data_IF_453896232691
#
_entry.id   IF_453896232691
#
_cell.length_a   1.000
_cell.length_b   1.000
_cell.length_c   1.000
_cell.angle_alpha   90.00
_cell.angle_beta   90.00
_cell.angle_gamma   90.00
#
_symmetry.space_group_name_H-M   'P 1'
#
loop_
_entity.id
_entity.type
_entity.pdbx_description
1 polymer ?
#
# COMPACT_ATOMS: atom_id res chain seq x y z
N UNK A 1 25.92 1.83 -6.50
CA UNK A 1 24.65 2.85 -5.89
C UNK A 1 23.73 1.50 -6.35
N UNK A 2 22.99 1.01 -5.21
CA UNK A 2 21.90 0.02 -5.40
C UNK A 2 20.54 1.38 -5.86
N UNK A 3 20.12 0.69 -7.38
CA UNK A 3 18.97 1.37 -8.05
C UNK A 3 17.60 1.38 -7.18
N UNK A 4 17.16 2.73 -7.00
CA UNK A 4 15.52 2.15 -6.29
C UNK A 4 14.89 1.10 -7.08
N UNK A 5 14.31 0.56 -6.74
CA UNK A 5 13.16 -0.95 -7.26
C UNK A 5 12.18 -0.38 -6.84
N UNK A 6 11.29 0.86 -7.98
CA UNK A 6 9.85 1.44 -7.69
C UNK A 6 9.42 1.41 -9.02
N UNK A 7 8.29 0.30 -9.05
CA UNK A 7 7.33 0.21 -10.27
C UNK A 7 6.24 0.96 -10.05
N UNK A 8 5.73 1.68 -11.21
CA UNK A 8 4.38 1.75 -11.20
C UNK A 8 3.36 1.62 -12.73
N UNK A 9 2.15 1.26 -12.23
CA UNK A 9 1.20 0.54 -13.39
C UNK A 9 0.31 1.64 -13.08
N UNK A 10 -0.32 2.09 -14.59
CA UNK A 10 -1.50 2.55 -14.52
C UNK A 10 -2.54 2.05 -15.12
N UNK A 11 -3.83 2.11 -14.66
CA UNK A 11 -4.56 1.02 -15.42
C UNK A 11 -4.60 -0.07 -14.81
N UNK A 12 -4.27 -0.37 -13.75
CA UNK A 12 -3.55 -1.69 -13.28
C UNK A 12 -5.02 -2.74 -13.31
N UNK A 13 -6.37 -2.71 -12.75
CA UNK A 13 -7.11 -3.70 -12.72
C UNK A 13 -8.12 -3.26 -13.44
N UNK A 14 -9.27 -3.91 -14.41
CA UNK A 14 -10.03 -4.07 -15.07
C UNK A 14 -11.45 -3.58 -13.89
N UNK A 15 -11.37 -4.80 -12.75
CA UNK A 15 -12.03 -4.90 -11.82
C UNK A 15 -11.91 -3.43 -10.62
N UNK A 16 -11.52 -2.53 -10.88
CA UNK A 16 -11.37 -1.21 -9.97
C UNK A 16 -12.44 -1.04 -9.53
N UNK A 17 -13.61 -0.89 -10.24
CA UNK A 17 -14.82 -0.60 -9.58
C UNK A 17 -15.32 -1.46 -8.39
N UNK A 18 -15.31 -2.90 -8.65
CA UNK A 18 -15.62 -4.20 -7.61
C UNK A 18 -15.09 -4.02 -6.74
N UNK A 19 -13.61 -3.94 -6.59
CA UNK A 19 -12.27 -4.09 -5.62
C UNK A 19 -12.93 -2.49 -5.00
N UNK A 20 -13.05 -1.64 -5.55
CA UNK A 20 -13.50 -0.39 -4.70
C UNK A 20 -14.79 -0.51 -3.56
N UNK A 21 -16.01 -1.05 -4.48
CA UNK A 21 -17.36 -1.62 -3.61
C UNK A 21 -17.03 -2.29 -3.00
N UNK A 22 -16.04 -3.82 -2.76
CA UNK A 22 -15.56 -4.45 -1.75
C UNK A 22 -15.17 -3.41 -0.65
N UNK A 23 -14.02 -3.16 -0.90
CA UNK A 23 -13.65 -1.94 0.40
C UNK A 23 -14.49 -1.20 0.91
N UNK A 24 -15.44 -0.34 0.04
CA UNK A 24 -16.43 0.68 0.53
C UNK A 24 -17.73 -0.26 1.99
N UNK A 25 -17.60 -1.46 1.39
CA UNK A 25 -18.64 -2.25 2.25
C UNK A 25 -18.14 -3.12 3.24
N UNK A 26 -16.83 -3.31 3.67
CA UNK A 26 -15.41 -3.83 4.85
C UNK A 26 -15.92 -3.23 5.68
N UNK A 27 -14.86 -4.05 6.94
CA UNK A 27 -15.27 -3.03 8.56
C UNK A 27 -13.77 -2.73 8.39
N UNK A 28 -13.63 -1.76 8.57
CA UNK A 28 -12.30 -1.10 9.86
C UNK A 28 -12.12 -0.91 10.99
N UNK A 29 -10.78 -0.92 11.21
CA UNK A 29 -10.43 -0.68 12.70
C UNK A 29 -9.57 0.35 12.88
N UNK A 30 -10.19 0.95 13.97
CA UNK A 30 -8.76 1.86 14.07
C UNK A 30 -7.69 1.48 14.78
N UNK A 31 -6.24 1.84 14.93
CA UNK A 31 -4.76 1.83 15.19
C UNK A 31 -4.99 1.49 16.59
N UNK A 32 -4.37 0.44 17.25
CA UNK A 32 -4.05 -0.04 18.74
C UNK A 32 -3.18 0.91 19.09
N UNK A 33 -2.87 1.25 20.39
CA UNK A 33 -1.57 1.43 21.23
C UNK A 33 -0.24 1.27 20.42
N UNK A 34 -0.25 -0.26 20.03
CA UNK A 34 1.21 -0.56 19.61
C UNK A 34 0.75 -0.39 17.91
N UNK A 35 -0.17 0.25 17.27
CA UNK A 35 0.20 0.46 16.14
C UNK A 35 0.54 2.14 15.76
N UNK A 36 1.48 1.78 14.52
CA UNK A 36 2.14 3.22 14.35
C UNK A 36 1.90 4.04 12.52
N UNK A 37 0.47 3.34 12.65
CA UNK A 37 0.28 4.11 11.14
C UNK A 37 -1.19 4.85 11.50
N UNK A 38 -1.52 5.86 10.67
CA UNK A 38 -2.68 6.89 10.85
C UNK A 38 -4.31 6.23 10.25
N UNK A 39 -5.33 6.31 10.35
CA UNK A 39 -6.03 6.12 9.74
C UNK A 39 -6.68 4.99 10.16
N UNK A 40 -7.92 3.82 9.17
CA UNK A 40 -8.19 2.49 10.04
C UNK A 40 -7.78 1.30 8.60
N UNK A 41 -7.69 0.32 9.25
CA UNK A 41 -7.19 -0.76 8.42
C UNK A 41 -8.42 -1.52 8.24
N UNK A 42 -8.85 -2.52 7.09
CA UNK A 42 -9.59 -3.65 7.00
C UNK A 42 -9.18 -4.75 7.40
N UNK A 43 -9.55 -6.25 7.74
CA UNK A 43 -9.08 -7.36 7.86
C UNK A 43 -8.16 -7.35 6.57
N UNK A 44 -7.26 -8.40 7.14
CA UNK A 44 -6.28 -8.75 5.92
C UNK A 44 -6.69 -9.60 5.01
N UNK A 45 -5.94 -9.42 3.59
CA UNK A 45 -6.24 -10.13 3.06
C UNK A 45 -5.02 -10.98 2.51
N UNK A 46 -5.23 -12.13 1.38
CA UNK A 46 -4.02 -12.54 0.62
C UNK A 46 -4.77 -12.93 -0.92
N UNK A 47 -3.59 -13.49 -1.15
CA UNK A 47 -3.76 -14.28 -2.90
C UNK A 47 -4.44 -15.74 -2.92
N UNK A 48 -4.66 -15.80 -1.27
CA UNK A 48 -5.74 -17.23 -0.82
C UNK A 48 -6.98 -17.35 -0.93
N UNK A 49 -7.41 -15.99 -0.47
CA UNK A 49 -9.18 -15.34 -0.69
C UNK A 49 -9.80 -15.33 -1.62
N UNK A 50 -10.70 -16.30 -1.70
CA UNK A 50 -11.89 -16.94 -3.10
C UNK A 50 -12.88 -15.54 -3.29
N UNK A 51 -12.11 -14.32 -3.82
CA UNK A 51 -12.54 -12.98 -3.45
C UNK A 51 -11.94 -12.29 -4.73
N UNK A 52 -12.45 -11.22 -5.28
CA UNK A 52 -12.34 -10.18 -5.96
C UNK A 52 -10.93 -9.90 -5.68
N UNK A 53 -10.37 -9.18 -4.39
CA UNK A 53 -9.84 -8.50 -3.52
C UNK A 53 -8.05 -9.60 -3.83
N UNK A 54 -9.09 -11.07 -3.52
CA UNK A 54 -8.06 -12.25 -3.85
C UNK A 54 -7.21 -12.51 -5.40
N UNK A 55 -8.20 -12.51 -6.19
CA UNK A 55 -7.42 -12.12 -7.41
C UNK A 55 -6.96 -11.06 -8.12
N UNK A 56 -7.34 -10.09 -7.28
CA UNK A 56 -6.15 -8.63 -7.31
C UNK A 56 -4.73 -9.15 -6.77
N UNK A 57 -4.25 -9.74 -5.22
CA UNK A 57 -3.17 -10.42 -4.70
C UNK A 57 -2.72 -10.87 -5.46
N UNK A 58 -3.32 -11.95 -6.21
CA UNK A 58 -2.47 -13.18 -6.98
C UNK A 58 -2.35 -12.42 -8.15
N UNK A 59 -3.06 -11.50 -8.67
CA UNK A 59 -1.67 -10.67 -10.30
C UNK A 59 -0.90 -9.66 -9.94
N UNK A 60 -1.04 -9.15 -8.02
CA UNK A 60 0.14 -8.30 -7.56
C UNK A 60 1.42 -9.20 -7.17
N UNK A 61 0.74 -10.51 -6.89
CA UNK A 61 2.18 -11.79 -6.44
C UNK A 61 3.21 -12.21 -7.54
N UNK A 62 1.90 -12.64 -8.83
CA UNK A 62 2.84 -12.75 -10.17
C UNK A 62 3.18 -11.83 -10.65
N UNK A 63 3.20 -10.02 -10.41
CA UNK A 63 3.89 -9.05 -10.81
C UNK A 63 4.93 -9.24 -9.93
N UNK A 64 5.07 -9.03 -8.76
CA UNK A 64 6.20 -9.60 -7.91
C UNK A 64 7.22 -10.18 -8.38
N UNK A 65 6.41 -11.88 -8.66
CA UNK A 65 7.83 -12.46 -9.26
C UNK A 65 8.18 -12.19 -10.58
N UNK A 66 7.71 -11.58 -11.18
CA UNK A 66 8.06 -11.19 -12.81
C UNK A 66 9.00 -10.17 -12.75
N UNK A 67 8.39 -9.07 -11.73
CA UNK A 67 9.43 -7.60 -11.87
C UNK A 67 10.94 -7.73 -11.17
N UNK A 68 10.89 -8.76 -10.12
CA UNK A 68 11.93 -8.40 -8.72
C UNK A 68 12.23 -9.87 -8.62
N UNK A 69 11.43 -11.10 -8.91
CA UNK A 69 12.16 -12.52 -8.40
C UNK A 69 11.72 -13.30 -8.89
N UNK A 70 12.39 -13.91 -10.26
CA UNK A 70 11.53 -14.94 -10.72
C UNK A 70 12.17 -16.31 -10.25
N UNK A 71 10.45 -17.09 -10.24
CA UNK A 71 10.49 -18.15 -9.63
C UNK A 71 10.34 -18.22 -8.07
N UNK A 72 10.19 -17.13 -7.04
CA UNK A 72 10.07 -16.96 -5.66
C UNK A 72 8.83 -17.44 -5.01
N UNK A 73 9.04 -18.06 -4.15
CA UNK A 73 7.25 -18.02 -3.03
C UNK A 73 7.50 -16.81 -2.40
N UNK A 74 6.42 -15.85 -2.08
CA UNK A 74 6.02 -14.78 -1.34
C UNK A 74 4.53 -15.28 -0.04
N UNK A 75 5.09 -14.32 1.02
CA UNK A 75 4.65 -14.68 2.11
C UNK A 75 4.04 -13.08 1.92
N UNK A 76 2.52 -12.48 1.54
CA UNK A 76 1.72 -12.06 0.73
C UNK A 76 0.44 -11.54 2.04
N UNK A 77 0.34 -10.14 2.48
CA UNK A 77 -0.53 -9.55 3.42
C UNK A 77 -0.69 -8.20 2.60
N UNK A 78 -2.22 -8.60 2.63
CA UNK A 78 -2.36 -6.86 2.39
C UNK A 78 -4.06 -6.15 3.01
N UNK A 79 -4.22 -4.75 3.12
CA UNK A 79 -5.18 -4.51 3.97
C UNK A 79 -6.13 -3.33 3.20
N UNK A 80 -7.34 -3.23 2.54
CA UNK A 80 -7.74 -1.82 3.02
C UNK A 80 -7.04 -0.72 3.98
N UNK A 81 -7.19 0.29 3.59
CA UNK A 81 -6.15 1.34 4.30
C UNK A 81 -7.35 2.74 3.99
N UNK A 82 -7.94 3.26 4.92
CA UNK A 82 -8.77 4.44 4.62
C UNK A 82 -8.72 5.74 5.90
N UNK A 83 -8.15 6.66 5.21
CA UNK A 83 -7.45 7.92 5.65
C UNK A 83 -7.82 8.89 5.35
N UNK A 84 -8.90 9.11 6.07
CA UNK A 84 -9.91 10.52 6.30
C UNK A 84 -8.86 11.37 7.10
N UNK A 85 -9.54 12.65 6.44
CA UNK A 85 -8.65 14.25 6.78
C UNK A 85 -8.33 14.22 8.26
N UNK A 86 -9.46 13.69 8.92
CA UNK A 86 -9.45 14.05 10.30
C UNK A 86 -8.73 12.98 11.55
N UNK A 87 -8.75 12.04 10.40
CA UNK A 87 -7.13 11.00 11.48
C UNK A 87 -6.09 11.84 11.24
N UNK A 88 -5.56 12.44 10.38
CA UNK A 88 -4.52 13.44 10.29
C UNK A 88 -4.05 14.50 11.03
N UNK A 89 -6.11 14.92 11.04
CA UNK A 89 -6.16 16.46 12.17
C UNK A 89 -5.91 15.55 13.38
N UNK A 90 -6.01 14.63 13.96
CA UNK A 90 -6.09 14.14 14.87
C UNK A 90 -4.73 13.74 15.79
N UNK A 91 -3.82 13.56 14.95
CA UNK A 91 -2.55 13.01 14.87
C UNK A 91 -2.21 14.65 15.49
N UNK A 92 -2.36 15.47 15.07
CA UNK A 92 -1.46 17.01 15.02
C UNK A 92 -0.36 16.85 14.53
N UNK A 93 0.26 18.01 13.98
CA UNK A 93 1.49 18.33 13.59
C UNK A 93 2.57 17.32 13.80
N UNK A 94 3.15 17.17 14.84
CA UNK A 94 4.46 16.83 15.35
C UNK A 94 4.08 15.29 15.46
N UNK A 95 3.08 14.62 15.19
CA UNK A 95 2.86 13.09 15.72
C UNK A 95 2.73 12.62 14.17
N UNK A 96 1.91 13.49 12.68
CA UNK A 96 2.15 13.43 11.90
C UNK A 96 3.61 13.60 10.87
N UNK A 97 4.10 14.44 11.12
CA UNK A 97 5.79 14.63 11.19
C UNK A 97 6.66 13.18 11.39
N UNK A 98 6.34 12.84 12.41
CA UNK A 98 7.31 11.90 12.84
C UNK A 98 6.48 10.26 12.18
N UNK A 99 5.36 10.23 12.48
CA UNK A 99 4.84 9.16 11.72
C UNK A 99 5.19 8.92 10.04
N UNK A 100 5.10 10.31 9.79
CA UNK A 100 4.72 10.67 8.22
C UNK A 100 6.04 9.00 7.09
N UNK A 101 7.45 9.45 7.63
CA UNK A 101 8.26 9.17 6.48
C UNK A 101 8.86 7.34 7.73
N UNK A 102 8.27 6.49 6.96
CA UNK A 102 9.16 5.33 7.17
C UNK A 102 9.67 4.26 6.60
N UNK A 103 10.27 2.75 7.24
CA UNK A 103 10.61 1.84 6.56
C UNK A 103 9.87 0.53 7.09
N UNK A 104 9.53 0.08 6.32
CA UNK A 104 8.89 -1.68 6.53
C UNK A 104 9.78 -2.58 6.32
N UNK A 105 10.63 -2.60 7.70
CA UNK A 105 11.91 -3.59 7.61
C UNK A 105 11.07 -5.15 7.80
N UNK A 106 10.18 -5.13 8.07
CA UNK A 106 9.54 -6.81 8.27
C UNK A 106 9.59 -7.36 6.87
N UNK A 107 8.99 -6.69 5.93
CA UNK A 107 8.57 -7.38 4.25
C UNK A 107 10.36 -6.76 3.54
N UNK A 108 10.18 -7.51 2.07
CA UNK A 108 11.16 -6.88 0.70
C UNK A 108 10.42 -6.40 -0.17
N UNK A 109 8.97 -6.15 -0.55
CA UNK A 109 8.10 -5.45 -1.09
C UNK A 109 7.09 -4.87 -0.49
N UNK A 110 6.93 -3.59 -0.16
CA UNK A 110 5.79 -2.86 -0.04
C UNK A 110 4.92 -2.46 -1.32
N UNK A 111 3.66 -1.73 -1.39
CA UNK A 111 3.28 -0.96 -2.40
C UNK A 111 1.79 -0.79 -1.80
N UNK A 112 1.37 0.21 -2.64
CA UNK A 112 -0.21 0.88 -2.67
C UNK A 112 -0.66 0.53 -3.81
N UNK A 113 -2.16 0.36 -3.68
CA UNK A 113 -3.42 0.19 -4.92
C UNK A 113 -4.17 1.33 -4.69
N UNK A 114 -4.11 2.60 -5.08
CA UNK A 114 -4.91 3.58 -4.93
C UNK A 114 -6.66 2.97 -6.21
N UNK A 115 -7.47 3.50 -5.27
CA UNK A 115 -9.15 3.35 -5.31
C UNK A 115 -9.72 4.68 -4.94
N UNK A 116 -8.91 5.69 -4.38
CA UNK A 116 -10.07 6.26 -4.58
C UNK A 116 -10.07 7.77 -5.84
N UNK A 117 -11.43 7.39 -6.53
CA UNK A 117 -11.64 7.73 -7.75
C UNK A 117 -11.37 9.41 -8.14
N UNK A 118 -11.00 10.63 -6.62
CA UNK A 118 -11.17 11.50 -7.08
C UNK A 118 -9.87 12.06 -5.53
N UNK A 119 -8.90 12.00 -6.17
CA UNK A 119 -7.70 11.72 -5.38
C UNK A 119 -7.64 13.86 -5.34
N UNK A 120 -7.50 14.17 -3.96
CA UNK A 120 -6.53 15.59 -4.27
C UNK A 120 -5.16 15.79 -4.55
N UNK A 121 -4.74 16.93 -5.16
CA UNK A 121 -3.36 17.11 -5.21
C UNK A 121 -2.69 16.96 -3.64
N UNK A 122 -1.56 16.33 -4.05
CA UNK A 122 -0.16 16.14 -2.91
C UNK A 122 -1.09 14.70 -1.82
N UNK A 123 -1.92 13.99 -2.53
CA UNK A 123 -2.54 13.05 -2.06
C UNK A 123 -1.82 11.54 -2.22
N UNK A 124 -0.50 11.37 -2.42
CA UNK A 124 0.12 10.55 -3.42
C UNK A 124 1.15 9.71 -1.94
N UNK A 125 2.15 9.37 -2.61
CA UNK A 125 3.08 8.69 -1.96
C UNK A 125 4.36 9.53 -2.22
N UNK A 126 5.17 9.82 -0.88
CA UNK A 126 6.34 10.43 -1.28
C UNK A 126 7.80 9.48 -0.64
N UNK A 127 8.74 9.02 -1.40
CA UNK A 127 10.04 8.51 -1.51
C UNK A 127 11.39 9.13 -1.19
N UNK A 128 11.99 9.15 -0.66
CA UNK A 128 13.03 9.70 -0.11
C UNK A 128 14.22 8.84 -0.72
N UNK A 129 15.10 9.51 -1.86
CA UNK A 129 16.22 9.29 -2.20
C UNK A 129 17.12 10.01 -2.27
N UNK A 130 18.87 9.91 -1.86
CA UNK A 130 19.54 10.74 -1.41
C UNK A 130 19.59 12.12 -1.84
N UNK A 131 18.85 12.39 0.02
CA UNK A 131 18.03 13.54 0.28
C UNK A 131 17.22 14.70 -0.26
N UNK A 132 16.49 13.81 -1.69
CA UNK A 132 15.38 14.59 -1.92
C UNK A 132 14.23 13.44 -1.79
N UNK A 133 13.39 14.40 -1.84
CA UNK A 133 11.50 13.83 -1.96
C UNK A 133 11.37 13.66 -3.36
N UNK A 134 10.65 12.49 -3.88
CA UNK A 134 10.23 12.30 -5.01
C UNK A 134 8.38 11.70 -4.64
N UNK A 135 8.01 12.49 -5.37
CA UNK A 135 6.12 11.83 -5.22
C UNK A 135 6.20 10.97 -6.47
N UNK A 136 5.03 10.57 -5.76
CA UNK A 136 4.16 9.48 -7.36
C UNK A 136 2.88 9.99 -6.43
N UNK A 137 1.98 10.00 -7.34
CA UNK A 137 0.76 10.98 -7.10
C UNK A 137 -0.25 9.93 -6.93
N UNK A 138 -0.95 9.77 -6.39
CA UNK A 138 -2.40 9.56 -5.91
C UNK A 138 -3.14 9.38 -7.24
N UNK A 139 -3.45 8.40 -7.78
CA UNK A 139 -4.33 8.23 -9.53
C UNK A 139 -5.10 6.84 -9.35
N UNK A 140 -6.27 6.89 -9.71
CA UNK A 140 -7.53 6.25 -9.46
C UNK A 140 -6.98 4.60 -10.31
N UNK A 141 -6.98 3.66 -9.80
CA UNK A 141 -6.48 2.48 -10.86
C UNK A 141 -4.72 2.76 -10.83
N UNK A 142 -3.93 3.46 -9.95
CA UNK A 142 -2.68 2.91 -10.17
C UNK A 142 -2.07 2.53 -8.90
N UNK A 143 -1.26 1.37 -9.29
CA UNK A 143 -0.86 0.63 -8.27
C UNK A 143 0.83 0.76 -8.82
N UNK A 144 1.54 0.92 -7.32
CA UNK A 144 3.04 1.15 -7.16
C UNK A 144 3.68 0.20 -6.50
N UNK A 145 4.66 -0.40 -6.26
CA UNK A 145 5.59 -1.42 -5.93
C UNK A 145 6.91 -1.03 -5.54
N UNK A 146 7.10 -1.13 -4.56
CA UNK A 146 8.91 -0.35 -4.51
C UNK A 146 9.32 -1.40 -2.93
N UNK A 147 11.08 -1.32 -3.15
CA UNK A 147 11.70 -2.03 -1.97
C UNK A 147 11.68 -1.29 -0.78
N UNK A 148 11.02 -2.21 0.11
CA UNK A 148 10.28 -1.89 1.54
C UNK A 148 11.38 -1.28 2.27
N UNK A 149 12.18 -1.05 2.13
CA UNK A 149 13.85 -0.22 2.86
C UNK A 149 13.76 0.90 2.57
N UNK A 150 12.93 1.40 1.40
CA UNK A 150 13.09 2.84 1.28
C UNK A 150 12.15 3.62 1.91
N UNK A 151 13.32 4.78 2.43
CA UNK A 151 12.37 5.99 3.27
C UNK A 151 11.09 6.63 2.26
N UNK A 152 9.69 6.04 2.84
CA UNK A 152 8.64 6.21 2.10
C UNK A 152 7.64 6.66 3.15
N UNK A 153 6.59 7.54 2.86
CA UNK A 153 5.37 7.86 3.53
C UNK A 153 4.28 8.64 2.56
N UNK A 154 3.28 8.50 3.30
CA UNK A 154 1.80 9.44 2.79
C UNK A 154 2.05 10.56 2.65
N UNK A 155 1.14 11.07 1.25
CA UNK A 155 1.44 12.57 1.52
C UNK A 155 -0.08 13.16 2.54
N UNK A 156 -0.76 13.84 1.42
CA UNK A 156 -1.74 14.79 2.69
C UNK A 156 -2.92 13.41 2.57
N UNK A 157 -3.81 13.55 3.71
CA UNK A 157 -5.07 12.71 3.70
C UNK A 157 -5.80 13.59 3.52
N UNK A 158 -7.18 12.77 3.30
CA UNK A 158 -8.18 13.87 2.41
C UNK A 158 -9.62 13.57 2.54
N UNK A 159 -10.42 13.88 2.35
CA UNK A 159 -12.09 13.61 2.17
C UNK A 159 -13.07 13.12 4.06
N UNK A 160 -13.71 12.53 4.10
CA UNK A 160 -14.64 12.52 5.59
C UNK A 160 -14.96 11.67 5.85
N UNK A 161 -15.37 10.91 4.36
CA UNK A 161 -16.04 9.52 4.53
C UNK A 161 -15.64 8.00 3.76
N UNK A 162 -15.76 7.02 3.82
CA UNK A 162 -15.42 6.05 3.36
C UNK A 162 -15.56 5.98 1.28
N UNK A 163 -16.31 6.77 1.23
CA UNK A 163 -16.35 6.85 -0.34
C UNK A 163 -15.61 8.01 -0.89
N UNK A 164 -15.62 9.51 -0.50
CA UNK A 164 -14.60 10.61 -0.80
C UNK A 164 -13.31 10.71 0.36
N UNK A 165 -12.45 9.61 0.89
CA UNK A 165 -11.59 10.33 1.40
C UNK A 165 -10.48 9.17 0.86
N UNK A 166 -9.09 9.18 1.35
CA UNK A 166 -8.08 8.26 0.73
C UNK A 166 -7.91 6.92 1.21
N UNK A 167 -8.52 6.24 0.12
CA UNK A 167 -8.89 4.43 0.32
C UNK A 167 -7.50 4.08 -0.80
N UNK A 168 -6.71 3.21 -0.10
CA UNK A 168 -6.28 2.33 -0.72
C UNK A 168 -5.91 0.92 -0.50
N UNK A 169 -5.70 0.16 -1.03
CA UNK A 169 -5.20 -0.83 -0.59
C UNK A 169 -3.58 -1.32 -0.69
N UNK A 170 -3.39 -1.53 0.82
CA UNK A 170 -1.59 -1.44 0.97
C UNK A 170 -1.36 -3.13 0.84
N UNK A 171 -0.07 -3.06 0.18
CA UNK A 171 0.36 -4.45 0.96
C UNK A 171 1.63 -5.19 1.03
N UNK A 172 2.20 -5.80 1.86
CA UNK A 172 3.50 -6.27 2.29
C UNK A 172 4.07 -7.53 2.30
N UNK A 173 5.05 -7.88 1.16
CA UNK A 173 5.18 -9.06 0.62
C UNK A 173 6.82 -9.46 1.17
N UNK A 174 7.17 -10.47 1.92
CA UNK A 174 8.20 -11.39 2.23
C UNK A 174 8.37 -12.61 1.04
N UNK A 175 9.99 -12.08 0.78
CA UNK A 175 9.82 -13.51 0.12
C UNK A 175 10.82 -14.96 0.71
N UNK A 176 9.97 -15.62 0.51
CA UNK A 176 10.21 -17.42 1.14
C UNK A 176 11.26 -17.71 0.62
N UNK A 177 12.57 -17.69 1.18
CA UNK A 177 13.67 -18.30 0.68
C UNK A 177 13.81 -19.70 1.67
N UNK A 178 13.72 -20.88 0.13
CA UNK A 178 13.80 -22.09 1.08
C UNK A 178 15.45 -22.36 1.21
N UNK A 179 15.57 -22.19 2.08
CA UNK A 179 17.20 -22.42 2.87
C UNK A 179 17.48 -24.07 2.65
N UNK A 180 16.33 -24.87 2.21
CA UNK A 180 16.88 -26.40 2.08
C UNK A 180 17.11 -26.11 0.50
N UNK A 181 18.03 -26.01 -0.39
CA UNK A 181 18.81 -26.66 -1.62
C UNK A 181 17.82 -28.13 -1.70
N UNK A 182 17.16 -28.11 -3.01
CA UNK A 182 16.76 -28.95 -3.42
C UNK A 182 17.77 -30.44 -3.92
N UNK A 183 17.86 -31.21 -3.13
CA UNK A 183 18.33 -32.64 -3.45
C UNK A 183 17.80 -33.20 -5.11
#
# INVERSE_FOLDING_TARGET
MTSIRLKIFDDYSPDVDAIRQHAIQDTYYPPTINDWWLGFRSKMYSHKDDNVVGELCRHIVKDLDNQFYHGSKFKFDAYFHYCPLVSQQFAGPEVWESLRFHRDYKSNFAGLYFIAPNPTEYSGTSFIKNDKEHMVDNVFNRLIMFDSKIMHGPQDFFGDDITNARLNLVFFSERVINLYGTV
#
